data_IF_979627302568
#
_entry.id   IF_979627302568
#
_cell.length_a   1.000
_cell.length_b   1.000
_cell.length_c   1.000
_cell.angle_alpha   90.00
_cell.angle_beta   90.00
_cell.angle_gamma   90.00
#
_symmetry.space_group_name_H-M   'P 1'
#
loop_
_entity.id
_entity.type
_entity.pdbx_description
1 polymer ?
#
# COMPACT_ATOMS: atom_id res chain seq x y z
N UNK A 1 28.19 1.03 -44.15
CA UNK A 1 26.92 0.84 -43.30
C UNK A 1 27.18 2.55 -42.63
N UNK A 2 25.92 2.85 -42.24
CA UNK A 2 25.66 4.05 -41.58
C UNK A 2 25.81 3.50 -39.90
N UNK A 3 26.62 3.95 -38.98
CA UNK A 3 26.49 4.16 -37.87
C UNK A 3 25.52 3.87 -37.09
N UNK A 4 25.32 3.38 -35.82
CA UNK A 4 23.61 3.39 -35.26
C UNK A 4 23.48 4.80 -34.77
N UNK A 5 24.86 5.80 -34.90
CA UNK A 5 25.11 7.45 -34.36
C UNK A 5 24.14 8.56 -35.17
N UNK A 6 23.91 7.67 -36.51
CA UNK A 6 23.34 8.48 -37.60
C UNK A 6 21.84 8.58 -37.72
N UNK A 7 21.15 7.24 -37.00
CA UNK A 7 20.09 6.72 -36.92
C UNK A 7 19.32 8.02 -36.25
N UNK A 8 17.34 8.57 -36.33
CA UNK A 8 16.98 9.10 -35.93
C UNK A 8 16.25 8.40 -34.74
N UNK A 9 16.41 9.34 -33.70
CA UNK A 9 15.53 8.97 -32.44
C UNK A 9 14.94 7.71 -31.89
N UNK A 10 13.74 8.39 -32.76
CA UNK A 10 12.67 6.98 -33.07
C UNK A 10 13.30 5.43 -33.49
N UNK A 11 14.11 5.93 -33.96
CA UNK A 11 14.98 4.02 -34.02
C UNK A 11 15.33 3.63 -32.82
N UNK A 12 16.35 4.60 -32.14
CA UNK A 12 17.13 3.98 -30.77
C UNK A 12 15.81 3.27 -29.81
N UNK A 13 14.62 4.41 -30.01
CA UNK A 13 13.55 3.65 -28.99
C UNK A 13 12.96 2.87 -29.45
N UNK A 14 12.59 2.35 -30.90
CA UNK A 14 12.23 1.15 -31.77
C UNK A 14 13.11 0.03 -31.25
N UNK A 15 14.36 0.48 -30.83
CA UNK A 15 15.65 -0.90 -30.25
C UNK A 15 15.10 -1.26 -29.18
N UNK A 16 15.56 0.04 -28.14
CA UNK A 16 15.00 0.12 -26.45
C UNK A 16 13.57 -0.76 -26.31
N UNK A 17 12.46 -0.57 -26.94
CA UNK A 17 11.31 -1.23 -26.35
C UNK A 17 11.71 -2.85 -26.47
N UNK A 18 12.73 -3.56 -27.02
CA UNK A 18 12.75 -4.78 -27.56
C UNK A 18 13.93 -5.49 -27.02
N UNK A 19 14.43 -4.48 -25.70
CA UNK A 19 15.49 -4.55 -24.48
C UNK A 19 14.91 -4.61 -22.96
N UNK A 20 15.84 -5.39 -22.66
CA UNK A 20 15.54 -5.69 -20.61
C UNK A 20 16.47 -4.40 -20.49
N UNK A 21 15.46 -4.17 -19.20
CA UNK A 21 16.27 -3.04 -18.72
C UNK A 21 17.73 -2.63 -18.20
N UNK A 22 18.85 -3.67 -18.33
CA UNK A 22 20.17 -3.66 -17.83
C UNK A 22 20.25 -3.59 -19.12
N UNK A 23 19.92 -4.06 -20.70
CA UNK A 23 20.68 -3.55 -21.65
C UNK A 23 20.49 -2.27 -21.87
N UNK A 24 19.19 -1.52 -21.95
CA UNK A 24 18.83 -0.21 -22.03
C UNK A 24 20.02 0.97 -21.24
N UNK A 25 20.37 0.26 -20.10
CA UNK A 25 21.08 0.76 -18.99
C UNK A 25 22.78 0.55 -19.62
N UNK A 26 23.28 -0.30 -20.55
CA UNK A 26 24.18 -0.81 -20.56
C UNK A 26 24.84 0.62 -22.26
N UNK A 27 23.09 0.79 -22.74
CA UNK A 27 23.47 1.08 -23.93
C UNK A 27 23.39 2.68 -23.75
N UNK A 28 22.76 3.39 -22.41
CA UNK A 28 23.28 4.73 -22.51
C UNK A 28 24.72 5.08 -22.01
N UNK A 29 25.74 4.24 -21.44
CA UNK A 29 26.78 4.68 -21.50
C UNK A 29 27.89 4.27 -23.14
N UNK A 30 26.99 3.81 -24.00
CA UNK A 30 27.79 3.82 -25.05
C UNK A 30 27.88 5.63 -25.74
N UNK A 31 26.89 6.22 -25.73
CA UNK A 31 27.67 7.54 -26.40
C UNK A 31 26.21 8.65 -26.01
N UNK A 32 26.37 9.85 -26.68
CA UNK A 32 25.49 10.97 -25.97
C UNK A 32 24.55 10.85 -26.36
N UNK A 33 24.59 10.55 -28.25
CA UNK A 33 23.47 10.69 -28.81
C UNK A 33 22.57 9.61 -27.91
N UNK A 34 22.64 7.89 -27.84
CA UNK A 34 22.12 7.40 -27.69
C UNK A 34 21.70 7.04 -25.84
N UNK A 35 22.47 7.91 -25.01
CA UNK A 35 21.86 8.23 -24.00
C UNK A 35 20.98 9.33 -23.87
N UNK A 36 20.98 10.48 -24.61
CA UNK A 36 19.53 11.89 -25.04
C UNK A 36 18.86 10.91 -25.66
N UNK A 37 18.85 9.51 -26.69
CA UNK A 37 17.41 9.37 -27.18
C UNK A 37 16.21 8.45 -25.43
N UNK A 38 17.59 7.51 -24.76
CA UNK A 38 17.26 7.31 -23.79
C UNK A 38 16.60 7.73 -22.52
N UNK A 39 17.25 9.09 -22.37
CA UNK A 39 16.65 10.25 -21.96
C UNK A 39 15.20 10.78 -21.84
N UNK A 40 14.68 10.05 -23.20
CA UNK A 40 13.19 10.82 -23.53
C UNK A 40 12.27 9.93 -22.55
N UNK A 41 11.50 11.03 -22.07
CA UNK A 41 9.89 10.42 -21.44
C UNK A 41 9.49 9.62 -22.11
N UNK A 42 9.24 10.21 -23.98
CA UNK A 42 8.10 9.36 -24.98
C UNK A 42 8.67 7.64 -24.44
N UNK A 43 9.79 7.71 -24.50
CA UNK A 43 10.09 6.02 -24.82
C UNK A 43 9.53 5.30 -23.75
N UNK A 44 9.85 5.89 -22.34
CA UNK A 44 9.73 5.37 -20.78
C UNK A 44 8.38 5.19 -21.35
N UNK A 45 7.21 6.50 -21.47
CA UNK A 45 5.65 6.70 -21.23
C UNK A 45 5.27 4.84 -22.18
N UNK A 46 5.69 5.02 -23.35
CA UNK A 46 5.29 3.55 -24.64
C UNK A 46 5.97 2.40 -23.68
N UNK A 47 6.99 2.40 -22.97
CA UNK A 47 7.24 1.07 -22.63
C UNK A 47 6.30 0.55 -21.09
N UNK A 48 5.77 1.92 -20.77
CA UNK A 48 4.83 1.58 -19.45
C UNK A 48 3.80 1.14 -19.80
N UNK A 49 3.15 1.68 -21.47
CA UNK A 49 1.82 1.67 -21.79
C UNK A 49 1.80 -0.31 -22.17
N UNK A 50 2.88 -0.51 -23.01
CA UNK A 50 3.67 -1.95 -23.40
C UNK A 50 3.54 -3.10 -22.71
N UNK A 51 3.72 -2.52 -21.34
CA UNK A 51 4.27 -3.63 -19.85
C UNK A 51 2.88 -3.30 -18.92
N UNK A 52 2.44 -2.23 -19.27
CA UNK A 52 0.39 -2.29 -18.60
C UNK A 52 1.38 -1.63 -17.40
N UNK A 53 2.21 -0.87 -17.28
CA UNK A 53 2.50 -0.16 -16.03
C UNK A 53 1.89 0.89 -15.73
N UNK A 54 1.24 1.03 -14.29
CA UNK A 54 0.00 2.24 -14.14
C UNK A 54 0.83 3.35 -14.07
N UNK A 55 0.26 4.16 -15.27
CA UNK A 55 1.00 5.80 -15.18
C UNK A 55 -0.69 6.78 -14.61
N UNK A 56 -0.03 7.96 -14.02
CA UNK A 56 -0.98 8.96 -13.64
C UNK A 56 -1.68 9.16 -14.68
N UNK A 57 -2.94 9.54 -14.32
CA UNK A 57 -3.96 9.91 -16.00
C UNK A 57 -3.39 10.99 -16.90
N UNK A 58 -3.68 10.93 -17.96
CA UNK A 58 -4.02 12.40 -19.06
C UNK A 58 -4.09 13.17 -18.02
N UNK A 59 -5.04 13.58 -17.63
CA UNK A 59 -5.25 14.64 -17.22
C UNK A 59 -4.60 15.48 -16.12
N UNK A 60 -4.45 14.58 -15.31
CA UNK A 60 -3.16 15.04 -14.30
C UNK A 60 -1.76 15.14 -15.02
N UNK A 61 -1.26 14.32 -15.92
CA UNK A 61 0.07 14.72 -16.65
C UNK A 61 -0.03 16.13 -17.49
N UNK A 62 -1.52 16.66 -17.83
CA UNK A 62 -1.62 18.01 -18.93
C UNK A 62 -1.18 19.20 -17.67
N UNK A 63 -1.95 18.84 -16.62
CA UNK A 63 -2.14 19.94 -15.56
C UNK A 63 -1.15 19.94 -14.98
N UNK A 64 0.04 18.63 -14.77
CA UNK A 64 1.14 19.10 -14.41
C UNK A 64 2.26 19.65 -15.77
N UNK A 65 1.87 19.48 -16.84
CA UNK A 65 3.12 19.97 -17.79
C UNK A 65 2.55 21.83 -17.91
N UNK A 66 1.69 22.35 -17.24
CA UNK A 66 0.48 23.11 -17.23
C UNK A 66 1.29 24.37 -16.17
N UNK A 67 1.46 23.83 -14.99
CA UNK A 67 1.85 24.37 -13.67
C UNK A 67 3.66 24.51 -14.05
N UNK A 68 4.59 23.93 -15.12
CA UNK A 68 5.81 23.89 -15.13
C UNK A 68 5.47 25.06 -16.35
N UNK A 69 5.00 25.48 -17.23
CA UNK A 69 5.28 26.47 -17.65
C UNK A 69 4.72 28.00 -16.66
N UNK A 70 4.22 27.77 -15.62
CA UNK A 70 3.84 28.86 -14.63
C UNK A 70 5.10 29.06 -13.86
N UNK A 71 5.53 28.17 -12.92
CA UNK A 71 6.21 28.55 -12.20
C UNK A 71 7.05 26.45 -12.07
N UNK A 72 8.25 27.27 -12.79
CA UNK A 72 9.45 25.60 -12.77
C UNK A 72 9.81 25.46 -11.09
N UNK A 73 9.89 26.24 -10.47
CA UNK A 73 10.19 25.85 -9.41
C UNK A 73 9.33 24.77 -8.25
N UNK A 74 8.52 24.92 -8.93
CA UNK A 74 7.01 24.23 -8.01
C UNK A 74 6.95 22.94 -8.58
N UNK A 75 7.40 22.42 -10.00
CA UNK A 75 7.41 21.10 -10.13
C UNK A 75 8.09 20.31 -10.65
N UNK A 76 7.70 18.80 -9.70
CA UNK A 76 8.69 17.57 -10.09
C UNK A 76 8.26 17.26 -10.89
N UNK A 77 9.34 16.38 -11.75
CA UNK A 77 9.51 16.00 -12.72
C UNK A 77 8.53 14.59 -12.74
N UNK A 78 7.60 14.32 -13.25
CA UNK A 78 7.48 12.09 -13.10
C UNK A 78 8.71 11.69 -13.53
N UNK A 79 9.07 10.61 -12.78
CA UNK A 79 10.54 9.81 -13.75
C UNK A 79 9.32 8.89 -14.01
N UNK A 80 9.24 8.54 -15.55
CA UNK A 80 8.78 7.50 -16.39
C UNK A 80 9.84 6.49 -16.35
N UNK A 81 10.72 6.19 -16.27
CA UNK A 81 11.83 5.18 -16.54
C UNK A 81 11.46 4.54 -14.76
N UNK A 82 11.52 4.93 -13.78
CA UNK A 82 11.42 5.02 -12.34
C UNK A 82 10.25 4.36 -12.45
N UNK A 83 8.97 5.13 -12.93
CA UNK A 83 7.44 4.72 -12.40
C UNK A 83 7.60 3.01 -13.61
N UNK A 84 8.12 2.82 -14.46
CA UNK A 84 8.31 1.65 -15.52
C UNK A 84 9.27 -0.11 -14.72
N UNK A 85 9.75 0.88 -14.30
CA UNK A 85 11.02 0.18 -13.32
C UNK A 85 9.98 -0.54 -12.06
N UNK A 86 9.58 0.27 -11.39
CA UNK A 86 9.07 -0.21 -10.25
C UNK A 86 7.48 -0.34 -10.38
N UNK A 87 6.67 0.36 -11.17
CA UNK A 87 5.25 0.60 -11.14
C UNK A 87 4.53 1.02 -9.96
N UNK A 88 5.19 2.30 -9.48
CA UNK A 88 4.09 2.75 -8.00
C UNK A 88 2.88 2.63 -7.76
N UNK A 89 2.32 3.02 -8.85
CA UNK A 89 1.06 2.90 -8.58
C UNK A 89 -0.18 2.15 -9.18
N UNK A 90 0.52 0.95 -9.24
CA UNK A 90 -0.27 -0.43 -9.20
C UNK A 90 -0.93 -0.87 -8.22
N UNK A 91 -2.05 -1.40 -9.01
CA UNK A 91 -3.38 -1.72 -8.33
C UNK A 91 -3.11 -2.43 -6.73
N UNK A 92 -2.26 -3.02 -6.35
CA UNK A 92 -1.53 -3.42 -5.07
C UNK A 92 -0.24 -3.00 -4.92
N UNK A 93 0.57 -2.38 -3.68
CA UNK A 93 1.81 -2.36 -3.46
C UNK A 93 1.72 -4.00 -2.68
N UNK A 94 0.93 -4.35 -1.67
CA UNK A 94 1.18 -5.56 -1.19
C UNK A 94 1.36 -6.82 -1.72
N UNK A 95 2.46 -7.67 -1.91
CA UNK A 95 2.96 -8.85 -2.01
C UNK A 95 1.64 -10.10 -2.08
N UNK A 96 1.67 -10.93 -3.04
CA UNK A 96 0.26 -11.78 -3.15
C UNK A 96 0.64 -13.19 -1.65
N UNK A 97 -0.24 -13.12 -0.77
CA UNK A 97 -0.39 -14.30 -0.06
C UNK A 97 0.66 -15.41 -0.12
N UNK A 98 1.36 -15.64 0.44
CA UNK A 98 1.75 -17.12 0.41
C UNK A 98 1.62 -18.32 1.23
N UNK A 99 1.48 -19.70 0.95
CA UNK A 99 1.27 -20.45 1.75
C UNK A 99 1.68 -20.71 3.15
N UNK A 100 2.72 -20.29 3.52
CA UNK A 100 2.89 -20.02 5.22
C UNK A 100 3.54 -18.85 5.66
N UNK A 101 3.52 -18.39 7.03
CA UNK A 101 3.63 -17.08 7.47
C UNK A 101 5.42 -17.37 7.77
N UNK A 102 6.15 -18.02 7.33
CA UNK A 102 7.61 -18.25 7.48
C UNK A 102 8.29 -17.49 5.94
N UNK A 103 7.29 -18.53 4.94
CA UNK A 103 7.62 -18.19 3.75
C UNK A 103 7.68 -15.85 3.39
N UNK A 104 6.78 -15.80 4.21
CA UNK A 104 6.14 -14.45 3.77
C UNK A 104 7.24 -13.10 4.45
N UNK A 105 7.35 -13.96 5.55
CA UNK A 105 8.22 -13.17 6.71
C UNK A 105 9.92 -12.96 5.62
N UNK A 106 10.02 -14.39 5.08
CA UNK A 106 11.34 -14.35 4.21
C UNK A 106 11.70 -13.65 3.52
N UNK A 107 10.16 -13.53 2.68
CA UNK A 107 10.13 -13.17 1.29
C UNK A 107 10.16 -11.59 1.14
N UNK A 108 9.16 -11.09 2.03
CA UNK A 108 8.33 -9.92 2.33
C UNK A 108 8.79 -9.11 3.13
N UNK A 109 8.99 -9.84 3.98
CA UNK A 109 9.52 -9.19 5.69
C UNK A 109 8.35 -8.94 6.45
N UNK A 110 7.03 -9.73 5.91
CA UNK A 110 5.90 -9.41 6.70
C UNK A 110 5.96 -10.31 8.22
N UNK A 111 6.12 -9.57 9.34
CA UNK A 111 6.17 -9.56 10.85
C UNK A 111 4.82 -10.31 11.47
N UNK A 112 4.65 -11.31 12.39
CA UNK A 112 3.89 -12.17 12.80
C UNK A 112 4.14 -12.35 14.15
N UNK A 113 2.80 -12.03 15.32
CA UNK A 113 3.12 -11.73 16.70
C UNK A 113 1.52 -12.42 16.85
N UNK A 114 1.79 -13.17 18.08
CA UNK A 114 0.99 -13.30 19.65
C UNK A 114 1.13 -12.78 20.74
N UNK A 115 0.05 -12.25 21.30
CA UNK A 115 -0.14 -11.67 22.73
C UNK A 115 0.71 -12.31 23.67
N UNK A 116 1.07 -13.65 23.89
CA UNK A 116 1.89 -14.24 24.68
C UNK A 116 3.78 -14.31 24.71
N UNK A 117 4.01 -13.58 23.45
CA UNK A 117 5.12 -13.46 22.90
C UNK A 117 5.72 -12.85 21.88
N UNK A 118 6.51 -11.56 21.86
CA UNK A 118 7.43 -11.20 20.44
C UNK A 118 7.44 -12.16 19.75
N UNK A 119 7.40 -12.76 18.21
CA UNK A 119 7.87 -13.84 17.50
C UNK A 119 7.05 -14.83 17.74
N UNK A 120 6.22 -15.23 18.81
CA UNK A 120 5.50 -16.00 18.59
C UNK A 120 3.90 -15.92 17.27
N UNK A 121 3.82 -17.32 16.77
CA UNK A 121 3.16 -17.21 15.49
C UNK A 121 1.77 -18.08 15.83
N UNK A 122 1.56 -18.59 17.26
CA UNK A 122 0.74 -19.32 17.57
C UNK A 122 -0.66 -18.68 17.62
N UNK A 123 -0.86 -17.58 17.48
CA UNK A 123 -2.05 -16.83 17.65
C UNK A 123 -2.66 -16.48 15.87
N UNK A 124 -2.29 -17.45 15.04
CA UNK A 124 -2.86 -17.46 14.26
C UNK A 124 -2.37 -18.78 13.08
N UNK A 125 -3.46 -19.10 12.20
CA UNK A 125 -2.57 -19.83 11.19
C UNK A 125 -3.15 -19.38 9.17
N UNK A 126 -2.38 -20.06 8.49
CA UNK A 126 -3.03 -19.96 7.02
C UNK A 126 -4.21 -21.25 6.74
N UNK A 127 -4.97 -21.04 6.70
CA UNK A 127 -5.81 -21.90 6.35
C UNK A 127 -6.45 -21.94 4.27
N UNK A 128 -6.29 -23.31 3.80
CA UNK A 128 -6.35 -22.63 2.15
C UNK A 128 -7.27 -24.23 1.98
N UNK A 129 -8.72 -24.10 1.62
CA UNK A 129 -9.39 -22.99 1.53
C UNK A 129 -9.39 -22.60 3.08
N UNK A 130 -10.72 -21.47 3.21
CA UNK A 130 -10.81 -20.58 4.53
C UNK A 130 -11.66 -21.87 4.87
N UNK A 131 -12.15 -21.75 6.85
CA UNK A 131 -13.13 -22.94 7.12
C UNK A 131 -13.98 -21.89 7.84
N UNK A 132 -15.13 -22.67 7.59
CA UNK A 132 -16.13 -21.90 8.64
C UNK A 132 -16.77 -20.66 8.49
N UNK A 133 -16.38 -19.88 7.10
CA UNK A 133 -16.83 -18.69 6.29
C UNK A 133 -17.61 -19.13 4.98
N UNK A 134 -18.30 -18.49 4.71
CA UNK A 134 -18.54 -18.71 2.81
C UNK A 134 -17.30 -18.41 1.89
N UNK A 135 -17.17 -19.28 0.93
CA UNK A 135 -16.42 -18.99 0.07
C UNK A 135 -16.69 -17.88 -0.76
N UNK A 136 -15.38 -17.47 -1.22
CA UNK A 136 -15.45 -16.13 -1.84
C UNK A 136 -14.40 -16.14 -3.21
N UNK A 137 -14.65 -16.05 -4.17
CA UNK A 137 -13.92 -16.08 -5.67
C UNK A 137 -12.37 -15.92 -5.65
N UNK A 138 -11.94 -14.23 -5.03
CA UNK A 138 -11.09 -14.32 -4.96
C UNK A 138 -9.93 -14.75 -3.94
N UNK A 139 -10.66 -15.63 -2.93
CA UNK A 139 -9.77 -15.42 -1.66
C UNK A 139 -9.99 -17.40 -1.86
N UNK A 140 -8.37 -17.38 -2.40
CA UNK A 140 -8.22 -19.38 -2.07
C UNK A 140 -7.23 -19.49 -0.70
N UNK A 141 -6.95 -18.20 0.28
CA UNK A 141 -6.46 -19.07 1.55
C UNK A 141 -6.88 -17.32 2.14
N UNK A 142 -6.54 -17.96 3.64
CA UNK A 142 -6.68 -16.53 4.90
C UNK A 142 -5.67 -16.95 5.96
N UNK A 143 -5.53 -15.87 6.97
CA UNK A 143 -5.51 -15.82 8.06
C UNK A 143 -6.73 -16.09 8.82
N UNK A 144 -6.61 -17.34 9.50
CA UNK A 144 -7.75 -17.79 10.48
C UNK A 144 -7.43 -17.70 12.44
N UNK A 145 -7.35 -16.37 12.98
CA UNK A 145 -6.69 -15.97 14.28
C UNK A 145 -7.27 -17.18 15.05
N UNK A 146 -6.53 -17.18 16.58
CA UNK A 146 -7.12 -18.24 17.21
C UNK A 146 -7.95 -17.40 19.17
N UNK A 147 -7.42 -17.96 20.18
CA UNK A 147 -8.27 -17.37 20.79
C UNK A 147 -7.61 -16.31 21.84
N UNK A 148 -5.88 -16.20 21.34
CA UNK A 148 -5.20 -15.29 21.60
C UNK A 148 -5.36 -13.97 20.47
N UNK A 149 -4.77 -12.99 20.98
CA UNK A 149 -4.68 -11.99 19.88
C UNK A 149 -3.52 -12.28 18.79
N UNK A 150 -3.93 -12.89 17.28
CA UNK A 150 -2.85 -12.88 16.37
C UNK A 150 -2.95 -11.58 15.69
N UNK A 151 -1.77 -11.37 15.34
CA UNK A 151 -0.99 -10.35 14.70
C UNK A 151 0.09 -10.20 13.64
N UNK A 152 -0.54 -9.85 12.03
CA UNK A 152 0.27 -9.30 11.21
C UNK A 152 0.83 -8.22 11.21
N UNK A 153 1.92 -7.42 10.86
CA UNK A 153 2.73 -6.68 10.69
C UNK A 153 2.99 -6.64 8.88
N UNK A 154 2.69 -5.82 8.19
CA UNK A 154 3.20 -5.17 6.98
C UNK A 154 3.63 -3.93 7.08
N UNK A 155 4.93 -3.66 6.59
CA UNK A 155 5.36 -2.04 6.27
C UNK A 155 5.82 -2.34 4.82
N UNK A 156 5.08 -0.98 4.54
CA UNK A 156 5.62 -0.23 2.89
C UNK A 156 6.71 0.50 2.66
N UNK A 157 8.01 1.11 2.24
CA UNK A 157 8.36 1.73 1.84
C UNK A 157 8.29 2.43 0.39
N UNK A 158 7.58 3.18 0.88
CA UNK A 158 7.01 4.07 -0.66
C UNK A 158 8.28 4.61 -1.66
N UNK A 159 9.01 5.20 -1.18
CA UNK A 159 10.61 5.67 -1.32
C UNK A 159 10.85 4.54 -2.29
N UNK A 160 11.27 3.36 -1.56
CA UNK A 160 11.84 2.08 -2.41
C UNK A 160 10.71 1.21 -3.08
N UNK A 161 9.23 1.67 -3.34
CA UNK A 161 8.50 1.23 -4.09
C UNK A 161 8.79 2.23 -5.50
N UNK A 162 9.42 3.24 -5.50
CA UNK A 162 9.78 4.42 -6.66
C UNK A 162 8.60 5.53 -6.71
N UNK A 163 7.93 5.67 -5.16
CA UNK A 163 7.14 7.05 -5.18
C UNK A 163 7.75 8.52 -5.01
N UNK A 164 7.89 9.38 -5.98
CA UNK A 164 8.61 10.54 -5.42
C UNK A 164 8.39 11.37 -4.30
N UNK A 165 9.06 11.85 -3.49
CA UNK A 165 8.83 12.21 -2.10
C UNK A 165 7.91 14.12 -2.71
N UNK A 166 8.63 14.42 -3.41
CA UNK A 166 7.30 15.38 -3.98
C UNK A 166 6.18 15.33 -4.26
N UNK A 167 5.56 14.15 -4.83
CA UNK A 167 4.47 13.61 -4.72
C UNK A 167 3.85 13.33 -3.32
N UNK A 168 4.08 12.88 -2.13
CA UNK A 168 3.71 12.28 -1.30
C UNK A 168 3.70 13.92 -0.47
N UNK A 169 4.72 14.51 -0.44
CA UNK A 169 5.03 15.88 0.67
C UNK A 169 3.79 17.44 -0.24
N UNK A 170 4.22 17.08 -1.74
CA UNK A 170 3.17 18.22 -2.13
C UNK A 170 1.87 18.05 -2.49
N UNK A 171 1.74 16.94 -3.62
CA UNK A 171 0.29 16.43 -3.97
C UNK A 171 -0.82 15.62 -2.94
N UNK A 172 0.32 15.13 -1.89
CA UNK A 172 -0.48 13.86 -1.05
C UNK A 172 -1.59 13.06 -1.67
N UNK A 173 -1.66 12.31 -2.61
CA UNK A 173 -2.20 11.84 -3.20
C UNK A 173 -3.57 10.59 -1.73
N UNK A 174 -4.65 10.02 -2.61
CA UNK A 174 -5.44 9.23 -1.30
C UNK A 174 -4.55 7.75 -1.10
N UNK A 175 -4.07 7.49 -0.05
CA UNK A 175 -3.71 6.21 0.16
C UNK A 175 -4.72 5.36 0.79
N UNK A 176 -5.29 4.33 0.09
CA UNK A 176 -6.26 3.20 0.56
C UNK A 176 -5.66 2.07 0.48
N UNK A 177 -6.17 1.72 2.02
CA UNK A 177 -5.72 0.32 2.48
C UNK A 177 -6.88 -0.43 2.84
N UNK A 178 -7.46 -1.45 1.91
CA UNK A 178 -8.00 -2.64 2.40
C UNK A 178 -7.97 -4.23 2.58
N UNK A 179 -8.30 -4.80 3.73
CA UNK A 179 -8.56 -6.06 3.58
C UNK A 179 -10.08 -6.52 3.52
N UNK A 180 -10.08 -7.35 3.45
CA UNK A 180 -11.44 -8.76 3.34
C UNK A 180 -10.83 -9.53 4.29
N UNK A 181 -12.25 -9.81 5.18
CA UNK A 181 -12.41 -9.77 6.54
C UNK A 181 -13.27 -10.76 6.81
N UNK A 182 -13.59 -11.91 7.55
CA UNK A 182 -14.85 -12.90 7.92
C UNK A 182 -14.73 -13.43 9.34
N UNK A 183 -16.09 -13.99 10.15
CA UNK A 183 -16.35 -14.28 11.23
C UNK A 183 -16.51 -16.37 10.77
N UNK A 184 -15.91 -16.51 11.84
CA UNK A 184 -16.37 -18.11 11.39
C UNK A 184 -18.34 -18.20 12.21
N UNK A 185 -18.66 -19.22 11.65
CA UNK A 185 -20.27 -19.31 11.80
C UNK A 185 -20.11 -19.51 13.27
N UNK A 186 -19.66 -20.03 13.85
CA UNK A 186 -20.33 -21.06 15.58
C UNK A 186 -19.42 -19.99 16.76
N UNK A 187 -18.62 -18.87 16.19
CA UNK A 187 -17.90 -18.25 17.36
C UNK A 187 -18.09 -16.74 17.16
N UNK A 188 -17.64 -16.18 18.07
CA UNK A 188 -17.80 -14.26 18.37
C UNK A 188 -16.29 -14.45 18.34
N UNK A 189 -15.95 -13.39 17.64
CA UNK A 189 -14.53 -12.91 17.38
C UNK A 189 -14.54 -11.21 16.94
N UNK A 190 -13.23 -10.88 17.34
CA UNK A 190 -12.76 -9.32 17.16
C UNK A 190 -11.80 -9.35 15.67
N UNK A 191 -12.12 -8.27 14.81
CA UNK A 191 -10.95 -8.10 13.84
C UNK A 191 -10.70 -6.67 14.28
N UNK A 192 -9.33 -6.33 14.11
CA UNK A 192 -8.82 -5.01 13.97
C UNK A 192 -7.62 -4.66 12.75
N UNK A 193 -8.37 -3.73 12.39
CA UNK A 193 -6.92 -3.21 11.58
C UNK A 193 -6.38 -1.78 12.28
N UNK A 194 -5.33 -1.93 12.22
CA UNK A 194 -4.02 -0.50 12.62
C UNK A 194 -3.26 -0.10 11.23
N UNK A 195 -3.55 1.18 11.27
CA UNK A 195 -2.44 1.69 9.94
C UNK A 195 -2.22 3.24 10.35
N UNK A 196 -0.95 3.63 9.94
CA UNK A 196 0.23 4.11 10.11
C UNK A 196 1.17 4.54 9.20
N UNK A 197 1.03 6.05 8.61
CA UNK A 197 1.64 6.71 7.92
C UNK A 197 3.03 7.13 8.49
N UNK A 198 3.82 6.86 8.10
CA UNK A 198 5.20 6.90 9.07
C UNK A 198 6.21 7.90 8.54
N UNK A 199 7.43 8.79 9.30
CA UNK A 199 8.21 9.35 8.70
C UNK A 199 9.39 8.07 8.52
N UNK A 200 10.67 8.26 7.25
CA UNK A 200 11.41 7.67 7.35
C UNK A 200 12.29 7.18 8.69
N UNK A 201 12.35 6.21 9.00
CA UNK A 201 12.92 5.14 10.45
C UNK A 201 11.90 5.70 11.54
N UNK A 202 10.44 6.17 11.29
CA UNK A 202 9.46 6.09 12.17
C UNK A 202 8.79 5.09 12.71
N UNK A 203 9.30 4.20 14.05
CA UNK A 203 8.69 3.07 13.98
C UNK A 203 7.06 3.07 14.46
N UNK A 204 6.10 1.77 14.07
CA UNK A 204 4.75 1.31 13.92
C UNK A 204 4.78 1.16 15.88
N UNK A 205 3.94 2.25 16.12
CA UNK A 205 3.15 2.34 17.71
C UNK A 205 1.80 2.48 17.91
N UNK A 206 1.29 0.96 18.06
CA UNK A 206 -0.13 0.85 18.66
C UNK A 206 -0.55 1.69 19.33
N UNK A 207 -0.23 2.21 20.19
CA UNK A 207 -0.21 2.84 21.29
C UNK A 207 -0.15 4.41 21.12
N UNK A 208 0.66 5.09 20.04
CA UNK A 208 0.52 6.09 19.69
C UNK A 208 -0.51 6.60 18.29
N UNK A 209 -1.58 7.34 18.89
CA UNK A 209 -2.43 7.81 17.26
C UNK A 209 -2.10 8.96 16.88
N UNK A 210 -1.99 8.98 15.60
CA UNK A 210 -1.28 10.62 15.39
C UNK A 210 -2.76 10.72 14.53
N UNK A 211 -2.85 12.37 14.64
CA UNK A 211 -4.14 13.09 13.86
C UNK A 211 -3.31 12.82 12.47
N UNK A 212 -4.84 12.33 11.73
CA UNK A 212 -4.34 12.50 10.00
C UNK A 212 -3.58 11.05 9.28
N UNK A 213 -2.95 10.52 10.23
CA UNK A 213 -1.85 9.77 9.61
C UNK A 213 -1.89 8.27 10.73
N UNK A 214 -3.03 7.90 11.57
CA UNK A 214 -3.58 6.98 11.97
C UNK A 214 -4.77 7.03 12.16
N UNK A 215 -4.84 5.39 11.68
CA UNK A 215 -6.40 4.98 11.80
C UNK A 215 -6.84 3.45 12.43
N UNK A 216 -7.50 3.31 12.80
CA UNK A 216 -8.06 2.41 13.49
C UNK A 216 -9.13 1.60 13.29
N UNK A 217 -9.67 1.01 12.05
CA UNK A 217 -10.67 -0.36 12.28
C UNK A 217 -10.51 -1.58 12.69
N UNK A 218 -12.57 -1.66 13.43
CA UNK A 218 -12.75 -2.53 14.27
C UNK A 218 -14.04 -3.38 13.91
N UNK A 219 -13.96 -4.53 13.63
CA UNK A 219 -15.52 -5.33 13.28
C UNK A 219 -15.47 -6.30 14.65
N UNK A 220 -16.52 -6.47 14.85
CA UNK A 220 -16.82 -7.74 16.05
C UNK A 220 -18.26 -8.44 15.47
N UNK A 221 -18.42 -9.64 15.88
CA UNK A 221 -19.44 -11.01 15.06
C UNK A 221 -19.94 -11.54 16.76
N UNK A 222 -20.78 -11.37 16.52
CA UNK A 222 -21.45 -12.37 17.85
C UNK A 222 -21.32 -13.75 17.62
N UNK A 223 -21.49 -14.76 18.45
CA UNK A 223 -22.02 -16.46 18.40
C UNK A 223 -22.76 -16.42 17.15
N UNK A 224 -22.90 -17.53 16.58
CA UNK A 224 -23.74 -17.84 15.68
C UNK A 224 -24.01 -16.92 14.26
N UNK A 225 -22.96 -16.37 13.59
CA UNK A 225 -22.83 -15.88 12.61
C UNK A 225 -23.36 -16.75 11.46
N UNK A 226 -24.60 -16.13 11.07
CA UNK A 226 -24.70 -16.55 9.29
C UNK A 226 -26.13 -15.45 8.86
N UNK A 227 -25.41 -15.35 7.70
CA UNK A 227 -24.40 -15.84 6.75
C UNK A 227 -22.99 -15.07 7.29
N UNK A 228 -21.96 -15.89 6.74
CA UNK A 228 -20.80 -16.00 7.29
C UNK A 228 -19.84 -15.24 6.43
N UNK A 229 -20.21 -14.06 5.86
CA UNK A 229 -19.86 -13.18 4.41
C UNK A 229 -18.16 -12.78 4.76
N UNK A 230 -17.67 -12.83 3.60
CA UNK A 230 -16.91 -11.60 3.73
C UNK A 230 -16.93 -10.40 3.36
N UNK A 231 -16.26 -9.25 4.09
CA UNK A 231 -17.02 -8.32 4.20
C UNK A 231 -15.42 -6.95 3.74
N UNK A 232 -15.54 -6.27 3.39
CA UNK A 232 -14.60 -4.83 3.15
C UNK A 232 -13.92 -4.22 3.78
N UNK A 233 -13.18 -4.15 4.86
CA UNK A 233 -12.52 -3.02 5.84
C UNK A 233 -11.94 -1.91 5.07
N UNK A 234 -11.79 -0.82 5.14
CA UNK A 234 -11.11 0.20 4.32
C UNK A 234 -10.93 1.40 5.51
N UNK A 235 -10.02 1.68 5.22
CA UNK A 235 -8.65 2.98 6.16
C UNK A 235 -8.62 3.91 4.63
N UNK A 236 -8.92 5.33 4.43
CA UNK A 236 -8.13 6.15 3.36
C UNK A 236 -7.87 7.16 4.16
N UNK A 237 -6.21 7.14 3.70
CA UNK A 237 -5.94 8.26 4.23
C UNK A 237 -5.66 9.53 3.03
N UNK A 238 -6.06 10.56 3.61
CA UNK A 238 -6.36 11.83 2.49
C UNK A 238 -5.57 13.32 4.18
N UNK A 239 -5.15 14.02 2.73
CA UNK A 239 -4.88 15.85 4.03
C UNK A 239 -4.06 15.04 4.35
N UNK A 240 -2.63 13.99 4.74
CA UNK A 240 -1.87 13.79 5.66
C UNK A 240 -0.70 14.43 5.78
N UNK A 241 0.27 14.70 7.02
CA UNK A 241 1.16 15.64 6.88
C UNK A 241 2.23 15.41 5.84
N UNK A 242 3.34 16.55 5.76
CA UNK A 242 4.61 16.33 4.95
C UNK A 242 5.47 15.44 5.57
N UNK A 243 6.55 14.70 4.79
CA UNK A 243 7.27 13.86 5.28
C UNK A 243 7.05 12.21 5.23
N UNK A 244 5.58 11.77 4.78
CA UNK A 244 5.21 10.53 4.97
C UNK A 244 6.12 9.77 4.28
N UNK A 245 6.55 8.55 4.44
CA UNK A 245 7.73 7.66 3.23
C UNK A 245 7.14 6.01 3.48
N UNK A 246 6.59 5.74 4.64
CA UNK A 246 6.55 4.37 4.90
C UNK A 246 4.86 4.52 5.10
N UNK A 247 4.39 2.81 4.97
CA UNK A 247 3.05 2.51 5.75
C UNK A 247 2.87 1.33 6.38
N UNK A 248 2.77 1.55 7.64
CA UNK A 248 2.44 0.06 8.01
C UNK A 248 0.98 0.21 8.50
N UNK A 249 0.71 -1.26 8.49
CA UNK A 249 -0.79 -1.97 9.06
C UNK A 249 -0.96 -3.10 9.39
N UNK A 250 -1.05 -3.43 10.70
CA UNK A 250 -1.34 -4.92 11.78
C UNK A 250 -2.87 -4.75 11.25
N UNK A 251 -2.70 -5.94 11.24
CA UNK A 251 -4.11 -6.58 10.91
C UNK A 251 -4.14 -7.91 11.99
N UNK A 252 -4.95 -7.42 13.27
CA UNK A 252 -5.33 -8.47 14.40
C UNK A 252 -6.20 -9.24 14.19
N UNK A 253 -6.81 -10.45 15.20
CA UNK A 253 -7.64 -10.51 15.77
C UNK A 253 -8.05 -11.66 16.54
N UNK A 254 -8.68 -12.29 17.24
CA UNK A 254 -9.07 -13.56 18.46
C UNK A 254 -10.24 -13.47 18.08
N UNK A 255 -10.84 -14.45 19.00
CA UNK A 255 -11.93 -15.37 19.15
C UNK A 255 -12.45 -14.73 20.65
N UNK A 256 -13.82 -14.63 20.89
CA UNK A 256 -14.44 -14.00 22.25
C UNK A 256 -14.53 -15.98 23.63
N UNK A 257 -14.43 -16.58 22.73
CA UNK A 257 -14.85 -17.87 23.63
C UNK A 257 -13.76 -19.00 24.45
N UNK A 258 -12.90 -18.69 24.09
CA UNK A 258 -11.82 -19.05 24.21
C UNK A 258 -11.49 -20.62 23.81
N UNK A 259 -11.72 -20.99 22.62
CA UNK A 259 -11.68 -22.34 22.30
C UNK A 259 -9.82 -22.28 21.92
N UNK A 260 -10.20 -24.02 22.11
CA UNK A 260 -8.61 -23.83 21.83
C UNK A 260 -8.86 -24.50 19.45
N UNK A 261 -7.93 -23.62 18.92
CA UNK A 261 -7.92 -24.22 17.67
C UNK A 261 -8.20 -22.29 17.08
N UNK A 262 -8.64 -22.44 15.82
CA UNK A 262 -8.36 -21.24 15.07
C UNK A 262 -9.72 -20.84 14.94
N UNK A 263 -10.77 -20.49 15.85
CA UNK A 263 -12.50 -19.91 15.59
C UNK A 263 -12.37 -18.81 15.61
N UNK A 264 -11.06 -17.96 15.83
CA UNK A 264 -11.39 -16.23 15.61
C UNK A 264 -11.84 -15.61 14.16
N UNK A 265 -11.74 -14.14 13.79
CA UNK A 265 -11.99 -14.06 12.64
C UNK A 265 -10.76 -13.92 11.42
N UNK A 266 -10.95 -13.97 10.40
CA UNK A 266 -10.14 -14.55 9.16
C UNK A 266 -10.26 -13.08 8.59
N UNK A 267 -9.15 -13.10 8.08
CA UNK A 267 -8.57 -11.81 7.04
C UNK A 267 -7.93 -11.97 5.91
N UNK A 268 -7.80 -11.54 4.74
CA UNK A 268 -7.23 -12.16 3.58
C UNK A 268 -7.01 -10.79 2.53
N UNK A 269 -6.26 -10.49 1.44
CA UNK A 269 -6.31 -10.19 0.63
C UNK A 269 -6.20 -8.55 0.88
N UNK A 270 -5.15 -7.98 1.89
CA UNK A 270 -4.57 -6.87 1.88
C UNK A 270 -4.22 -6.17 0.74
N UNK A 271 -4.75 -5.05 0.38
CA UNK A 271 -4.48 -4.05 -0.71
C UNK A 271 -4.00 -2.67 -0.09
N UNK A 272 -2.56 -2.31 -0.42
CA UNK A 272 -2.54 -1.19 -0.46
C UNK A 272 -2.45 -0.42 -1.66
N UNK A 273 -2.67 0.98 -1.74
CA UNK A 273 -3.02 1.75 -3.24
C UNK A 273 -2.83 2.96 -3.00
N UNK A 274 -2.45 3.93 -3.82
CA UNK A 274 -2.31 4.95 -3.98
C UNK A 274 -2.99 5.72 -5.16
N UNK A 275 -3.77 6.47 -5.47
CA UNK A 275 -4.66 6.95 -6.18
C UNK A 275 -4.25 8.70 -5.88
N UNK A 276 -3.85 8.39 -7.82
CA UNK A 276 -3.52 9.57 -8.34
C UNK A 276 -4.90 10.69 -8.45
N UNK A 277 -4.42 12.14 -7.92
CA UNK A 277 -5.62 12.82 -8.14
C UNK A 277 -5.36 13.10 -10.04
N UNK A 278 -6.86 13.77 -10.56
CA UNK A 278 -6.35 14.09 -11.56
C UNK A 278 -6.10 15.43 -12.09
N UNK A 279 -6.55 16.55 -10.63
CA UNK A 279 -6.22 17.91 -10.76
C UNK A 279 -5.35 17.89 -9.86
N UNK A 280 -4.15 18.82 -10.06
CA UNK A 280 -2.99 19.27 -9.22
C UNK A 280 -3.76 20.16 -7.99
N UNK A 281 -3.47 19.45 -6.63
CA UNK A 281 -3.31 20.17 -5.85
C UNK A 281 -1.90 20.56 -5.41
N UNK A 282 -1.38 21.30 -5.31
CA UNK A 282 -0.23 21.58 -4.65
C UNK A 282 -0.14 22.63 -2.98
N UNK A 283 -0.03 21.21 -1.87
CA UNK A 283 0.34 21.74 -0.99
C UNK A 283 1.26 22.17 -0.40
N UNK A 284 1.26 23.29 0.37
CA UNK A 284 2.73 23.53 1.84
C UNK A 284 2.90 23.19 2.47
N UNK A 285 4.01 23.14 3.19
CA UNK A 285 4.59 22.04 4.23
C UNK A 285 3.47 22.58 5.64
N UNK A 286 3.26 23.82 5.62
CA UNK A 286 2.26 24.41 6.40
C UNK A 286 0.66 23.59 6.57
N UNK A 287 0.57 23.62 5.04
CA UNK A 287 -0.77 22.68 5.47
C UNK A 287 -0.71 21.14 5.33
N UNK A 288 -1.88 20.99 6.44
CA UNK A 288 -2.26 19.75 7.57
C UNK A 288 -1.13 19.59 8.43
N UNK A 289 -0.59 19.97 9.47
CA UNK A 289 0.67 20.28 9.88
C UNK A 289 0.58 18.39 11.20
N UNK A 290 1.22 18.26 11.06
CA UNK A 290 1.80 16.42 11.74
C UNK A 290 1.19 17.04 13.45
N UNK A 291 0.36 17.17 13.79
CA UNK A 291 -0.25 17.15 14.98
C UNK A 291 0.36 16.06 16.32
N UNK A 292 0.46 16.60 17.00
CA UNK A 292 1.40 16.11 18.74
C UNK A 292 0.45 14.75 18.79
N UNK A 293 1.70 13.59 18.83
CA UNK A 293 0.88 11.91 19.21
C UNK A 293 0.38 12.07 20.75
N UNK A 294 -0.84 11.45 20.44
CA UNK A 294 -1.98 10.86 21.31
C UNK A 294 -1.11 9.33 22.09
N UNK A 295 -1.35 9.21 23.31
CA UNK A 295 -0.76 7.46 23.57
C UNK A 295 -1.91 7.49 24.28
N UNK A 296 -2.52 6.22 24.35
CA UNK A 296 -3.55 5.87 25.31
C UNK A 296 -2.60 4.70 26.33
N UNK A 297 -3.68 5.37 27.40
CA UNK A 297 -2.89 4.39 28.42
C UNK A 297 -4.29 4.60 28.95
N UNK A 298 -4.18 4.07 30.55
CA UNK A 298 -5.30 3.84 31.83
C UNK A 298 -6.00 5.42 31.55
N UNK A 299 -7.17 5.45 31.11
CA UNK A 299 -8.73 6.30 31.00
C UNK A 299 -9.56 6.21 30.11
N UNK A 300 -10.62 5.62 30.90
CA UNK A 300 -11.54 5.07 29.90
C UNK A 300 -12.22 6.19 28.82
N UNK A 301 -11.86 6.35 27.49
CA UNK A 301 -12.80 7.18 26.73
C UNK A 301 -12.35 6.43 25.46
N UNK A 302 -13.17 5.74 24.51
CA UNK A 302 -12.97 5.91 22.52
C UNK A 302 -12.92 7.32 22.82
N UNK A 303 -11.82 8.29 21.94
CA UNK A 303 -11.70 9.13 21.00
C UNK A 303 -11.56 8.73 20.02
N UNK A 304 -12.85 8.82 19.54
CA UNK A 304 -12.86 9.43 17.83
C UNK A 304 -12.62 10.93 18.17
N UNK A 305 -12.23 11.14 17.09
CA UNK A 305 -11.76 12.55 16.08
C UNK A 305 -10.12 12.02 15.64
N UNK A 306 -10.07 12.71 13.96
CA UNK A 306 -10.29 13.73 13.49
C UNK A 306 -9.92 13.90 12.02
N UNK A 307 -10.97 15.55 11.79
CA UNK A 307 -11.27 15.30 9.99
C UNK A 307 -9.58 14.99 9.28
N UNK A 308 -9.33 14.48 8.29
CA UNK A 308 -9.22 13.73 7.13
C UNK A 308 -8.61 12.49 6.96
N UNK A 309 -9.70 11.11 7.50
CA UNK A 309 -9.82 10.01 7.26
C UNK A 309 -11.47 9.86 6.84
N UNK A 310 -11.74 9.14 5.81
CA UNK A 310 -12.66 8.73 4.93
C UNK A 310 -13.18 7.52 5.60
N UNK A 311 -14.35 6.84 5.66
CA UNK A 311 -14.84 5.33 6.06
C UNK A 311 -15.67 5.08 5.23
N UNK A 312 -15.33 4.03 4.80
CA UNK A 312 -16.22 2.70 4.40
C UNK A 312 -16.14 1.36 4.63
N UNK A 313 -17.73 0.62 5.27
CA UNK A 313 -17.49 -0.53 4.98
C UNK A 313 -18.72 -0.90 3.86
N UNK A 314 -18.35 -1.78 2.93
CA UNK A 314 -19.11 -2.28 2.34
C UNK A 314 -19.28 -3.90 2.72
N UNK A 315 -20.37 -4.23 2.56
CA UNK A 315 -20.70 -5.86 2.04
C UNK A 315 -20.56 -6.31 1.11
N UNK A 316 -19.63 -7.43 0.98
CA UNK A 316 -19.69 -7.71 -0.47
C UNK A 316 -20.67 -8.84 -1.29
#
# INVERSE_FOLDING_TARGET
MASIDAYPVVVIHEIAKRLDYATIKAMRLTNHHIYNALSDSLLWIDLCERDKAVLPSIAFRRSLAEHAEEDESRVGQLDFERIWVKNPFRPNLVPPMLSTMEAMDREYGWKFASDRHQNDRSGMVVEEPPAGCEPHPDIVRCFATSYVWGKRLVTINLKKEGVPDWILDRLRPRIIISELVAPRFDCSSIYQMHAQLLKEGEMFDTRATHPRRSAVEKMEWPQWTTPTQWSRVEIVFVDYPVGMREIAVMSQGKDQQFWAGNYGSKFANLEIRIEMPDEMRWLSDDDFPDGEKVYSGPTDGVRQLSDGVTRRVAVL
#
